data_IF_708904137452
#
_entry.id   IF_708904137452
#
_cell.length_a   1.000
_cell.length_b   1.000
_cell.length_c   1.000
_cell.angle_alpha   90.00
_cell.angle_beta   90.00
_cell.angle_gamma   90.00
#
_symmetry.space_group_name_H-M   'P 1'
#
loop_
_entity.id
_entity.type
_entity.pdbx_description
1 polymer ?
#
# COMPACT_ATOMS: atom_id res chain seq x y z
N UNK A 1 1.93 -4.87 1.31
CA UNK A 1 0.99 -5.65 0.80
C UNK A 1 -0.47 -5.32 0.92
N UNK A 2 -1.14 -5.90 0.23
CA UNK A 2 -2.47 -4.62 0.27
C UNK A 2 -3.62 -5.67 -0.38
N UNK A 3 -4.87 -5.51 0.71
CA UNK A 3 -5.78 -6.79 0.24
C UNK A 3 -7.18 -5.93 -0.88
N UNK A 4 -7.59 -6.28 -1.22
CA UNK A 4 -9.10 -5.94 -2.16
C UNK A 4 -10.12 -7.17 -1.95
N UNK A 5 -11.73 -6.78 -2.07
CA UNK A 5 -12.36 -7.48 -1.80
C UNK A 5 -12.62 -8.70 -2.92
N UNK A 6 -12.80 -8.53 -4.01
CA UNK A 6 -13.10 -9.33 -4.98
C UNK A 6 -12.42 -8.95 -6.50
N UNK A 7 -12.26 -9.83 -7.17
CA UNK A 7 -11.58 -10.04 -8.07
C UNK A 7 -13.41 -9.74 -9.11
N UNK A 8 -13.28 -8.97 -10.22
CA UNK A 8 -14.20 -8.87 -11.40
C UNK A 8 -15.23 -8.09 -11.06
N UNK A 9 -14.66 -6.75 -9.78
CA UNK A 9 -15.88 -5.94 -9.28
C UNK A 9 -15.31 -4.70 -9.70
N UNK A 10 -15.98 -3.66 -9.31
CA UNK A 10 -16.01 -1.76 -9.59
C UNK A 10 -14.03 -1.35 -9.13
N UNK A 11 -13.82 -0.85 -8.00
CA UNK A 11 -13.10 -0.48 -7.85
C UNK A 11 -11.51 -0.94 -7.67
N UNK A 12 -11.96 -2.62 -7.14
CA UNK A 12 -10.48 -3.20 -7.13
C UNK A 12 -9.71 -3.37 -8.41
N UNK A 13 -10.36 -3.13 -10.05
CA UNK A 13 -9.31 -3.24 -10.80
C UNK A 13 -8.79 -1.77 -10.99
N UNK A 14 -9.64 -0.84 -10.78
CA UNK A 14 -8.69 0.70 -10.67
C UNK A 14 -7.38 0.73 -9.44
N UNK A 15 -7.51 0.09 -8.46
CA UNK A 15 -5.97 0.23 -7.40
C UNK A 15 -5.16 -1.00 -7.99
N UNK A 16 -5.38 -1.93 -8.42
CA UNK A 16 -4.63 -3.04 -9.04
C UNK A 16 -3.86 -2.44 -10.16
N UNK A 17 -4.52 -1.54 -11.21
CA UNK A 17 -3.80 -1.40 -11.98
C UNK A 17 -3.13 -0.18 -11.55
N UNK A 18 -3.58 0.95 -11.04
CA UNK A 18 -2.77 2.18 -10.56
C UNK A 18 -1.43 1.79 -9.84
N UNK A 19 -1.46 0.90 -8.87
CA UNK A 19 -0.33 0.09 -8.44
C UNK A 19 0.72 -0.37 -9.30
N UNK A 20 -0.37 -1.50 -10.38
CA UNK A 20 0.94 -2.02 -10.87
C UNK A 20 1.53 -1.01 -12.03
N UNK A 21 0.70 -0.11 -12.88
CA UNK A 21 1.39 0.96 -14.04
C UNK A 21 2.45 2.02 -13.24
N UNK A 22 2.42 1.73 -11.56
CA UNK A 22 3.38 2.42 -11.04
C UNK A 22 4.57 1.45 -9.99
N UNK A 23 4.64 0.51 -10.63
CA UNK A 23 5.35 -0.45 -9.51
C UNK A 23 6.83 -0.45 -9.62
N UNK A 24 7.17 0.66 -10.61
CA UNK A 24 8.66 0.46 -11.01
C UNK A 24 8.98 1.75 -9.93
N UNK A 25 8.31 2.80 -9.65
CA UNK A 25 8.56 3.53 -8.57
C UNK A 25 9.00 2.95 -7.51
N UNK A 26 8.49 1.90 -6.82
CA UNK A 26 8.36 1.07 -6.02
C UNK A 26 10.07 0.08 -5.90
N UNK A 27 9.80 -0.32 -7.25
CA UNK A 27 11.36 -1.10 -7.01
C UNK A 27 12.13 -0.39 -6.89
N UNK A 28 12.41 0.77 -7.80
CA UNK A 28 13.37 1.62 -7.72
C UNK A 28 14.27 2.08 -6.23
N UNK A 29 13.15 1.75 -4.81
CA UNK A 29 13.43 2.63 -3.88
C UNK A 29 13.37 0.93 -3.44
N UNK A 30 13.50 -0.38 -4.02
CA UNK A 30 13.63 -1.62 -2.99
C UNK A 30 12.61 -2.12 -2.30
N UNK A 31 11.34 -1.18 -3.01
CA UNK A 31 9.78 -1.71 -2.33
C UNK A 31 9.08 -2.51 -3.89
N UNK A 32 8.90 -3.81 -3.09
CA UNK A 32 7.69 -4.50 -3.86
C UNK A 32 6.38 -4.92 -3.54
N UNK A 33 5.72 -5.21 -4.38
CA UNK A 33 4.14 -5.01 -4.14
C UNK A 33 3.39 -5.93 -4.39
N UNK A 34 2.29 -6.19 -3.55
CA UNK A 34 1.95 -7.73 -3.89
C UNK A 34 -0.23 -7.60 -3.53
N UNK A 35 -1.06 -7.33 -3.90
CA UNK A 35 -2.20 -7.86 -4.26
C UNK A 35 -2.97 -8.78 -3.67
N UNK A 36 -3.66 -9.12 -2.67
CA UNK A 36 -4.30 -10.33 -1.96
C UNK A 36 -5.75 -9.99 -1.85
N UNK A 37 -6.66 -11.48 -2.72
CA UNK A 37 -8.21 -11.06 -2.10
C UNK A 37 -8.30 -12.83 -1.47
N UNK A 38 -9.54 -12.98 -1.29
CA UNK A 38 -10.29 -14.17 -0.94
C UNK A 38 -10.21 -15.22 -2.50
N UNK A 39 -10.03 -14.64 -3.61
CA UNK A 39 -10.41 -15.44 -4.73
C UNK A 39 -9.10 -16.23 -5.00
N UNK A 40 -9.39 -16.91 -5.81
CA UNK A 40 -8.66 -18.72 -6.50
C UNK A 40 -7.64 -17.90 -7.18
N UNK A 41 -6.84 -18.34 -7.33
CA UNK A 41 -5.02 -18.05 -8.67
C UNK A 41 -6.19 -18.51 -10.01
N UNK A 42 -6.37 -19.31 -10.16
CA UNK A 42 -7.88 -19.25 -11.29
C UNK A 42 -8.61 -18.24 -11.71
N UNK A 43 -9.08 -17.88 -10.92
CA UNK A 43 -10.25 -16.14 -11.16
C UNK A 43 -9.25 -15.55 -11.23
N UNK A 44 -7.58 -15.10 -10.29
CA UNK A 44 -6.62 -13.79 -10.50
C UNK A 44 -6.33 -13.94 -12.11
N UNK A 45 -6.08 -15.01 -12.69
CA UNK A 45 -5.43 -15.15 -13.85
C UNK A 45 -6.30 -15.19 -15.11
N UNK A 46 -7.36 -16.03 -14.84
CA UNK A 46 -8.94 -15.20 -16.18
C UNK A 46 -9.03 -13.52 -16.16
N UNK A 47 -8.58 -13.29 -14.92
CA UNK A 47 -9.05 -11.32 -14.40
C UNK A 47 -7.66 -10.59 -15.01
N UNK A 48 -6.59 -11.36 -15.26
CA UNK A 48 -5.61 -10.42 -15.95
C UNK A 48 -5.51 -10.87 -17.62
N UNK A 49 -6.13 -11.83 -18.13
CA UNK A 49 -7.25 -11.92 -19.41
C UNK A 49 -7.79 -11.27 -19.97
N UNK A 50 -8.68 -10.32 -19.10
CA UNK A 50 -10.08 -9.64 -19.24
C UNK A 50 -9.16 -8.21 -19.83
N UNK A 51 -9.72 -7.54 -21.24
CA UNK A 51 -8.88 -6.05 -21.42
C UNK A 51 -9.45 -4.81 -20.45
N UNK A 52 -8.69 -3.93 -19.98
CA UNK A 52 -8.76 -3.36 -18.86
C UNK A 52 -10.19 -2.66 -19.39
N UNK A 53 -10.99 -2.30 -20.72
CA UNK A 53 -11.82 -1.39 -21.40
C UNK A 53 -13.08 -1.94 -21.10
N UNK A 54 -13.04 -3.73 -20.58
CA UNK A 54 -14.18 -4.20 -20.37
C UNK A 54 -14.32 -4.95 -18.67
N UNK A 55 -12.93 -4.24 -17.81
CA UNK A 55 -13.12 -3.98 -16.54
C UNK A 55 -12.21 -5.00 -15.70
N UNK A 56 -11.27 -5.83 -16.80
CA UNK A 56 -10.09 -6.99 -16.51
C UNK A 56 -8.75 -5.85 -15.88
N UNK A 57 -8.03 -6.72 -15.87
CA UNK A 57 -6.76 -6.04 -15.22
C UNK A 57 -5.67 -5.66 -16.66
N UNK A 58 -5.94 -6.32 -17.09
CA UNK A 58 -4.84 -6.85 -18.61
C UNK A 58 -3.37 -7.05 -18.13
N UNK A 59 -2.61 -6.72 -18.47
CA UNK A 59 -1.50 -6.92 -18.21
C UNK A 59 -0.98 -5.83 -16.71
N UNK A 60 -0.69 -6.94 -15.92
CA UNK A 60 0.13 -6.83 -14.67
C UNK A 60 1.06 -7.15 -14.06
N UNK A 61 1.80 -6.28 -13.61
CA UNK A 61 3.33 -6.78 -13.18
C UNK A 61 3.68 -7.01 -11.60
N UNK A 62 2.54 -6.89 -10.83
CA UNK A 62 2.60 -7.04 -9.52
C UNK A 62 1.86 -8.49 -8.99
N UNK A 63 2.33 -9.18 -8.42
CA UNK A 63 1.95 -10.59 -7.77
C UNK A 63 0.23 -10.69 -7.41
N UNK A 64 -0.53 -11.62 -8.15
CA UNK A 64 -1.50 -11.60 -7.22
C UNK A 64 -1.92 -12.65 -6.53
N UNK A 65 -2.21 -12.40 -5.33
CA UNK A 65 -1.98 -14.09 -4.23
C UNK A 65 -3.54 -14.28 -4.13
N UNK A 66 -3.83 -15.44 -4.17
CA UNK A 66 -5.05 -16.07 -3.19
C UNK A 66 -5.28 -16.29 -2.40
N UNK A 67 -5.50 -15.78 -1.38
CA UNK A 67 -5.87 -16.25 -0.13
C UNK A 67 -7.57 -17.35 0.22
N UNK A 68 -7.22 -18.03 -0.36
CA UNK A 68 -8.43 -18.99 -0.78
C UNK A 68 -9.17 -19.65 0.46
N UNK A 69 -8.43 -19.75 1.78
CA UNK A 69 -8.83 -20.14 3.02
C UNK A 69 -9.14 -19.25 4.22
N UNK A 70 -8.96 -17.76 2.91
CA UNK A 70 -9.26 -16.49 4.61
C UNK A 70 -8.23 -16.07 5.41
N UNK A 71 -7.54 -17.25 5.86
CA UNK A 71 -6.65 -17.05 6.93
C UNK A 71 -5.64 -16.21 7.07
N UNK A 72 -5.34 -15.65 5.57
CA UNK A 72 -4.06 -14.40 5.40
C UNK A 72 -5.30 -13.48 5.53
N UNK A 73 -6.29 -12.94 5.16
CA UNK A 73 -7.12 -11.75 5.92
C UNK A 73 -7.37 -11.53 6.88
N UNK A 74 -7.59 -13.01 7.70
CA UNK A 74 -8.16 -13.04 9.28
C UNK A 74 -7.12 -12.46 9.94
N UNK A 75 -5.65 -13.00 9.77
CA UNK A 75 -4.55 -12.88 10.12
C UNK A 75 -4.42 -11.27 9.91
N UNK A 76 -4.33 -10.57 9.20
CA UNK A 76 -4.27 -8.90 8.55
C UNK A 76 -5.51 -8.36 9.38
N UNK A 77 -6.20 -9.06 9.96
CA UNK A 77 -7.62 -8.52 10.60
C UNK A 77 -8.18 -7.46 9.42
N UNK A 78 -8.50 -8.32 8.07
CA UNK A 78 -9.15 -7.25 6.99
C UNK A 78 -10.82 -8.39 6.59
N UNK A 79 -10.30 -9.52 7.71
CA UNK A 79 -11.59 -10.38 6.66
C UNK A 79 -13.01 -9.83 7.37
N UNK A 80 -14.00 -9.48 6.31
CA UNK A 80 -15.44 -9.85 6.95
C UNK A 80 -15.65 -11.17 7.11
N UNK A 81 -15.78 -11.75 8.25
CA UNK A 81 -16.03 -13.23 8.09
C UNK A 81 -17.70 -13.59 7.74
N UNK A 82 -18.35 -12.30 7.65
CA UNK A 82 -19.81 -12.25 7.38
C UNK A 82 -20.35 -13.08 5.95
N UNK A 83 -19.19 -11.97 5.23
CA UNK A 83 -19.30 -12.00 3.71
C UNK A 83 -18.11 -13.16 2.75
N UNK A 84 -17.29 -13.33 3.73
CA UNK A 84 -15.61 -13.84 3.44
C UNK A 84 -15.12 -12.42 2.35
N UNK A 85 -14.92 -11.67 2.24
CA UNK A 85 -14.21 -10.69 1.49
C UNK A 85 -13.70 -10.11 2.49
N UNK A 86 -12.10 -9.31 2.15
CA UNK A 86 -11.12 -8.47 2.53
C UNK A 86 -12.11 -7.07 2.66
N UNK A 87 -11.59 -6.22 3.55
CA UNK A 87 -11.72 -5.15 3.15
C UNK A 87 -10.86 -4.25 2.86
N UNK A 88 -10.50 -3.10 2.03
CA UNK A 88 -9.37 -2.53 1.64
C UNK A 88 -8.34 -2.66 2.20
N UNK A 89 -7.50 -2.85 2.82
CA UNK A 89 -6.41 -3.32 3.84
C UNK A 89 -4.85 -3.01 2.93
N UNK A 90 -4.24 -2.18 3.62
CA UNK A 90 -3.11 -1.60 2.88
C UNK A 90 -1.63 -2.24 4.09
N UNK A 91 -0.79 -2.08 4.15
CA UNK A 91 -0.02 -2.70 5.14
C UNK A 91 1.61 -2.43 4.33
N UNK A 92 2.14 -1.80 4.86
CA UNK A 92 3.78 -1.45 4.77
C UNK A 92 4.25 -2.05 5.82
N UNK A 93 5.63 -3.10 5.20
CA UNK A 93 6.30 -3.83 6.28
C UNK A 93 7.39 -3.15 5.76
N UNK A 94 8.39 -3.44 6.30
CA UNK A 94 9.60 -2.81 6.04
C UNK A 94 10.79 -4.49 5.88
N UNK A 95 12.00 -3.79 5.45
CA UNK A 95 13.35 -5.27 5.28
C UNK A 95 13.34 -5.62 6.40
N UNK A 96 12.87 -5.41 7.97
CA UNK A 96 13.22 -6.54 8.79
C UNK A 96 11.90 -7.40 9.54
N UNK A 97 11.05 -7.64 8.38
CA UNK A 97 10.04 -7.67 8.37
C UNK A 97 8.57 -7.19 9.27
N UNK A 98 9.06 -5.59 9.49
CA UNK A 98 8.36 -4.94 10.79
C UNK A 98 7.13 -4.23 10.05
N UNK A 99 5.97 -4.36 10.33
CA UNK A 99 5.02 -3.32 10.01
C UNK A 99 4.74 -2.21 10.67
N UNK A 100 5.31 -1.17 9.20
CA UNK A 100 5.11 0.21 9.79
C UNK A 100 3.77 0.80 9.89
N UNK A 101 3.11 0.73 8.98
CA UNK A 101 1.62 1.81 8.40
C UNK A 101 0.50 0.64 7.98
N UNK A 102 -0.82 0.88 8.73
CA UNK A 102 -1.96 -0.06 8.42
C UNK A 102 -3.07 1.37 7.68
N UNK A 103 -3.10 1.25 6.33
CA UNK A 103 -4.92 1.66 5.66
C UNK A 103 -5.51 0.81 5.95
N UNK A 104 -6.73 0.70 6.58
CA UNK A 104 -8.24 0.18 5.71
C UNK A 104 -9.00 0.91 5.61
N UNK A 105 -9.55 1.04 4.01
CA UNK A 105 -10.85 1.93 3.84
C UNK A 105 -11.61 0.64 4.13
N UNK A 106 -13.57 0.90 3.82
CA UNK A 106 -14.20 0.40 3.53
C UNK A 106 -14.65 0.40 2.08
N UNK A 107 -15.38 -0.01 1.46
CA UNK A 107 -15.30 -0.93 0.62
C UNK A 107 -15.65 -0.22 -0.50
N UNK A 108 -16.42 1.63 -0.64
CA UNK A 108 -16.80 2.23 -1.78
C UNK A 108 -15.48 2.84 -2.35
N UNK A 109 -14.62 3.16 -1.28
CA UNK A 109 -13.36 4.35 -1.43
C UNK A 109 -12.12 3.62 -1.67
N UNK A 110 -11.70 3.97 -3.01
CA UNK A 110 -10.23 3.90 -2.96
C UNK A 110 -9.01 4.26 -2.33
N UNK A 111 -7.93 3.69 -2.32
CA UNK A 111 -6.66 4.19 -1.88
C UNK A 111 -5.44 5.02 -2.68
N UNK A 112 -5.16 5.80 -1.98
CA UNK A 112 -4.04 6.62 -3.12
C UNK A 112 -2.50 6.08 -3.32
N UNK A 113 -2.48 5.73 -3.99
CA UNK A 113 -0.58 5.02 -4.80
C UNK A 113 0.24 6.48 -4.56
N UNK A 114 -0.09 7.72 -4.31
CA UNK A 114 0.89 8.81 -3.75
C UNK A 114 1.13 8.91 -2.82
N UNK A 115 0.12 9.01 -1.77
CA UNK A 115 0.09 8.56 -0.32
C UNK A 115 0.79 6.96 0.03
N UNK A 116 0.95 6.22 -0.63
CA UNK A 116 1.40 4.72 -0.14
C UNK A 116 3.05 4.89 -0.71
N UNK A 117 3.46 5.53 -1.98
CA UNK A 117 4.54 6.02 -2.08
C UNK A 117 5.32 6.77 -1.08
N UNK A 118 4.41 7.94 -0.68
CA UNK A 118 4.95 8.87 -0.18
C UNK A 118 5.47 8.58 1.35
N UNK A 119 4.44 7.59 2.23
CA UNK A 119 4.46 6.68 2.85
C UNK A 119 6.33 5.68 3.49
N UNK A 120 6.26 4.81 2.30
CA UNK A 120 7.35 4.31 2.03
C UNK A 120 8.86 5.07 1.90
N UNK A 121 9.00 5.58 1.28
CA UNK A 121 9.55 7.44 1.53
C UNK A 121 10.64 7.79 2.49
N UNK A 122 9.24 7.93 3.30
CA UNK A 122 9.43 8.15 4.91
C UNK A 122 10.00 8.04 5.29
N UNK A 123 9.59 6.33 5.60
CA UNK A 123 10.09 5.25 6.59
C UNK A 123 11.49 4.83 6.20
N UNK A 124 12.11 4.50 4.60
CA UNK A 124 13.04 4.55 4.36
C UNK A 124 14.32 6.00 4.57
N UNK A 125 13.87 7.27 4.81
CA UNK A 125 14.18 8.10 5.25
C UNK A 125 14.73 8.46 7.06
N UNK A 126 13.35 7.66 7.96
CA UNK A 126 14.01 7.58 9.19
C UNK A 126 14.49 7.25 9.01
N UNK A 127 14.50 5.20 9.11
CA UNK A 127 15.68 4.21 8.86
C UNK A 127 17.02 4.57 8.46
N UNK A 128 17.24 5.52 7.33
CA UNK A 128 19.00 6.08 7.23
C UNK A 128 19.70 7.18 8.09
N UNK A 129 18.47 8.17 8.40
CA UNK A 129 18.77 9.36 9.18
C UNK A 129 18.44 9.14 10.18
N UNK A 130 17.81 8.21 11.06
CA UNK A 130 17.15 8.79 12.29
C UNK A 130 16.68 9.94 13.03
N UNK A 131 16.32 10.70 11.64
CA UNK A 131 15.38 11.79 12.05
C UNK A 131 13.72 11.76 11.73
N UNK A 132 12.85 12.13 12.10
CA UNK A 132 11.93 12.18 11.87
C UNK A 132 10.78 13.15 11.04
N UNK A 133 10.14 12.28 10.40
CA UNK A 133 9.36 13.08 8.94
C UNK A 133 7.59 13.84 9.36
N UNK A 134 7.84 15.07 9.88
CA UNK A 134 6.37 16.11 9.68
C UNK A 134 5.24 15.55 8.82
N UNK A 135 4.23 16.27 9.14
CA UNK A 135 3.16 16.19 8.66
C UNK A 135 3.20 15.97 7.03
N UNK A 136 2.89 15.67 6.34
CA UNK A 136 2.46 15.82 4.91
C UNK A 136 4.29 16.03 4.15
N UNK A 137 4.95 15.80 5.27
CA UNK A 137 6.55 15.27 4.56
C UNK A 137 6.83 15.00 2.94
N UNK A 138 7.57 15.37 2.26
CA UNK A 138 8.04 14.82 1.16
C UNK A 138 9.27 14.80 0.36
N UNK A 139 9.86 13.41 0.13
CA UNK A 139 11.40 13.70 -0.23
C UNK A 139 11.77 15.29 -0.61
N UNK A 140 12.73 16.00 -0.15
CA UNK A 140 13.84 17.41 -0.26
C UNK A 140 12.63 18.33 1.45
N UNK A 141 11.66 17.73 1.45
CA UNK A 141 11.07 18.55 2.61
C UNK A 141 11.91 18.21 3.69
N UNK A 142 12.01 19.28 5.07
CA UNK A 142 12.59 19.83 5.96
C UNK A 142 12.74 18.60 7.07
N UNK A 143 13.32 18.18 8.27
CA UNK A 143 12.84 16.92 9.20
C UNK A 143 12.91 17.58 10.44
N UNK A 144 13.20 16.72 11.15
CA UNK A 144 13.23 17.10 12.81
C UNK A 144 14.39 15.68 13.54
N UNK A 145 15.39 16.71 13.95
CA UNK A 145 16.19 15.62 14.92
C UNK A 145 14.88 15.31 15.81
N UNK A 146 15.15 14.04 16.32
CA UNK A 146 14.36 13.61 17.36
C UNK A 146 14.94 14.06 18.75
N UNK A 147 15.07 15.21 19.39
CA UNK A 147 16.05 15.88 20.33
C UNK A 147 15.46 17.34 20.91
N UNK A 148 15.07 17.32 22.19
CA UNK A 148 14.31 18.66 22.40
C UNK A 148 15.32 19.42 22.17
N UNK A 149 16.28 19.79 22.39
CA UNK A 149 17.10 21.57 21.63
C UNK A 149 17.45 21.29 20.61
N UNK A 150 17.66 19.88 19.94
CA UNK A 150 17.92 20.27 18.11
C UNK A 150 16.95 20.08 17.50
N UNK A 151 15.49 20.05 17.98
CA UNK A 151 13.84 19.85 17.05
C UNK A 151 14.17 21.58 16.98
N UNK A 152 14.69 22.63 17.78
CA UNK A 152 14.43 23.90 17.38
C UNK A 152 14.65 24.43 16.30
N UNK A 153 15.68 23.81 16.04
CA UNK A 153 15.81 24.52 14.63
C UNK A 153 15.08 24.28 13.35
N UNK A 154 14.17 22.96 13.45
CA UNK A 154 13.25 22.99 12.69
C UNK A 154 11.88 24.12 13.15
N UNK A 155 11.81 24.30 13.66
CA UNK A 155 10.49 24.77 14.58
C UNK A 155 10.99 26.58 14.05
N UNK A 156 12.32 26.76 14.27
CA UNK A 156 12.58 28.15 13.93
C UNK A 156 12.67 28.23 12.16
N UNK A 157 12.93 27.15 11.75
CA UNK A 157 12.94 27.54 10.06
C UNK A 157 11.89 27.28 9.63
N UNK A 158 10.32 26.63 10.21
CA UNK A 158 9.36 27.05 9.34
C UNK A 158 7.78 28.18 10.28
N UNK A 159 8.83 28.36 10.75
CA UNK A 159 7.47 29.28 11.78
C UNK A 159 7.35 31.12 11.17
N UNK A 160 7.80 31.14 10.28
CA UNK A 160 8.18 32.13 9.08
C UNK A 160 7.14 32.07 7.82
#
# INVERSE_FOLDING_TARGET
LFFYPLDFTFVCPTEIIAFSDRAKEFNEIGCELVAVSTDSHFSHLAWTQVPRKEGGLGKTVIPLLSDKSMRISREYGVLNDETGIAYRGLFIIDANQRLRQITVNDLPVGRSVDETLRLVRAFQYTDIHGEVCPANWKPGSKTITPDTVKSKEYFEAVSR
#
